data_IF_442619917942
#
_entry.id   IF_442619917942
#
_cell.length_a   1.000
_cell.length_b   1.000
_cell.length_c   1.000
_cell.angle_alpha   90.00
_cell.angle_beta   90.00
_cell.angle_gamma   90.00
#
_symmetry.space_group_name_H-M   'P 1'
#
loop_
_entity.id
_entity.type
_entity.pdbx_description
1 polymer ?
#
# COMPACT_ATOMS: atom_id res chain seq x y z
N UNK A 1 37.97 -21.73 11.21
CA UNK A 1 37.06 -20.05 11.34
C UNK A 1 38.01 -19.08 12.37
N UNK A 2 38.51 -18.60 11.35
CA UNK A 2 39.49 -16.76 11.56
C UNK A 2 38.46 -16.63 12.87
N UNK A 3 39.94 -16.03 14.43
CA UNK A 3 39.01 -15.49 15.00
C UNK A 3 39.21 -13.88 14.86
N UNK A 4 38.22 -13.12 14.59
CA UNK A 4 38.11 -11.77 14.00
C UNK A 4 38.58 -10.92 15.26
N UNK A 5 39.36 -9.84 15.25
CA UNK A 5 40.11 -9.22 16.37
C UNK A 5 39.32 -8.21 16.72
N UNK A 6 39.29 -8.00 18.29
CA UNK A 6 38.49 -6.71 18.65
C UNK A 6 38.49 -6.08 18.08
N UNK A 7 39.58 -5.16 17.50
CA UNK A 7 40.07 -3.73 16.77
C UNK A 7 38.95 -4.27 15.46
N UNK A 8 39.13 -4.95 14.65
CA UNK A 8 38.67 -5.16 13.42
C UNK A 8 37.28 -5.31 13.74
N UNK A 9 36.15 -5.84 14.36
CA UNK A 9 35.14 -5.48 15.23
C UNK A 9 34.58 -4.27 15.51
N UNK A 10 35.27 -3.50 15.91
CA UNK A 10 35.44 -1.86 16.34
C UNK A 10 35.44 -0.99 14.97
N UNK A 11 36.37 -1.23 14.59
CA UNK A 11 36.56 -0.62 13.30
C UNK A 11 35.50 -0.75 12.00
N UNK A 12 34.95 -2.03 11.87
CA UNK A 12 33.62 -2.49 11.02
C UNK A 12 32.33 -1.52 11.77
N UNK A 13 32.18 -1.52 13.06
CA UNK A 13 31.11 -0.83 13.41
C UNK A 13 31.28 0.38 13.05
N UNK A 14 32.63 1.07 13.44
CA UNK A 14 32.77 2.70 13.46
C UNK A 14 32.59 2.64 12.12
N UNK A 15 33.00 2.08 10.80
CA UNK A 15 32.69 2.29 9.28
C UNK A 15 31.60 2.50 9.10
N UNK A 16 30.80 1.08 9.60
CA UNK A 16 29.15 0.96 9.25
C UNK A 16 28.69 2.32 9.51
N UNK A 17 28.37 3.00 10.66
CA UNK A 17 27.99 3.85 11.71
C UNK A 17 28.79 5.19 10.53
N UNK A 18 29.77 6.00 10.29
CA UNK A 18 30.26 6.44 9.51
C UNK A 18 29.15 6.59 8.21
N UNK A 19 29.00 5.57 7.69
CA UNK A 19 28.64 5.45 6.26
C UNK A 19 26.72 5.70 6.57
N UNK A 20 26.28 5.14 7.35
CA UNK A 20 25.11 5.42 7.79
C UNK A 20 24.85 7.04 8.22
N UNK A 21 25.39 7.86 8.83
CA UNK A 21 25.77 9.11 9.30
C UNK A 21 26.20 10.06 7.81
N UNK A 22 27.13 9.37 6.61
CA UNK A 22 27.41 10.32 5.81
C UNK A 22 26.70 10.27 4.30
N UNK A 23 26.35 9.06 4.50
CA UNK A 23 25.69 8.56 2.78
C UNK A 23 24.01 8.06 3.56
N UNK A 24 23.92 7.09 4.09
CA UNK A 24 22.34 6.71 4.74
C UNK A 24 21.62 7.80 4.69
N UNK A 25 22.14 8.28 6.07
CA UNK A 25 21.03 9.50 6.38
C UNK A 25 21.39 10.82 5.33
N UNK A 26 21.53 11.33 4.76
CA UNK A 26 21.91 12.66 3.30
C UNK A 26 20.93 11.83 2.17
N UNK A 27 21.39 10.71 1.92
CA UNK A 27 20.70 10.30 0.95
C UNK A 27 18.94 10.30 1.11
N UNK A 28 18.56 9.55 2.28
CA UNK A 28 17.62 9.24 2.96
C UNK A 28 16.62 11.06 3.44
N UNK A 29 17.11 11.87 3.51
CA UNK A 29 17.04 13.05 4.17
C UNK A 29 16.97 13.87 2.64
N UNK A 30 17.66 14.00 1.55
CA UNK A 30 17.27 14.03 0.30
C UNK A 30 16.47 13.46 -0.40
N UNK A 31 16.01 12.23 -0.28
CA UNK A 31 15.38 11.37 -0.76
C UNK A 31 13.25 11.83 -0.51
N UNK A 32 13.68 12.16 0.99
CA UNK A 32 12.48 13.03 1.21
C UNK A 32 11.66 14.31 0.99
N UNK A 33 13.01 14.84 0.88
CA UNK A 33 12.88 16.22 0.53
C UNK A 33 12.29 16.29 -0.85
N UNK A 34 12.77 15.36 -1.66
CA UNK A 34 12.13 15.07 -3.55
C UNK A 34 10.85 14.59 -3.42
N UNK A 35 10.19 13.90 -2.71
CA UNK A 35 9.12 13.05 -2.87
C UNK A 35 8.29 13.93 -2.99
N UNK A 36 7.81 14.08 -4.02
CA UNK A 36 6.10 14.38 -4.39
C UNK A 36 4.86 13.41 -4.29
N UNK A 37 4.21 13.64 -3.52
CA UNK A 37 3.42 12.45 -3.25
C UNK A 37 2.22 13.12 -4.07
N UNK A 38 2.13 11.60 -4.78
CA UNK A 38 1.12 11.30 -6.15
C UNK A 38 -0.40 11.95 -5.66
N UNK A 39 -1.19 12.46 -6.48
CA UNK A 39 -2.20 12.80 -6.06
C UNK A 39 -3.36 11.47 -6.48
N UNK A 40 -4.36 11.32 -5.79
CA UNK A 40 -5.32 9.75 -5.96
C UNK A 40 -6.48 10.78 -5.98
N UNK A 41 -6.66 11.34 -5.82
CA UNK A 41 -7.95 11.96 -5.96
C UNK A 41 -9.28 11.73 -7.44
N UNK A 42 -9.74 10.98 -7.31
CA UNK A 42 -10.48 10.88 -8.89
C UNK A 42 -9.82 9.76 -9.74
N UNK A 43 -8.74 9.08 -8.71
CA UNK A 43 -8.25 7.98 -9.16
C UNK A 43 -9.11 6.70 -8.62
N UNK A 44 -8.98 5.29 -9.56
CA UNK A 44 -9.46 4.47 -8.97
C UNK A 44 -7.84 3.47 -8.11
N UNK A 45 -8.04 3.18 -7.13
CA UNK A 45 -7.22 2.86 -6.13
C UNK A 45 -7.82 0.93 -5.91
N UNK A 46 -7.40 0.02 -5.94
CA UNK A 46 -7.22 -1.12 -6.11
C UNK A 46 -6.47 -2.00 -4.39
N UNK A 47 -7.48 -1.97 -3.44
CA UNK A 47 -6.66 -2.60 -2.46
C UNK A 47 -7.25 -3.89 -1.77
N UNK A 48 -6.29 -4.90 -1.46
CA UNK A 48 -6.26 -6.23 -1.55
C UNK A 48 -6.83 -6.26 0.13
N UNK A 49 -7.79 -7.42 0.38
CA UNK A 49 -7.31 -7.93 2.18
C UNK A 49 -8.06 -6.61 2.67
N UNK A 50 -8.65 -6.10 2.45
CA UNK A 50 -10.12 -4.88 3.37
C UNK A 50 -10.64 -5.09 4.06
N UNK A 51 -10.83 -6.31 4.04
CA UNK A 51 -12.40 -6.33 4.58
C UNK A 51 -11.79 -7.10 6.41
N UNK A 52 -10.97 -6.15 6.98
CA UNK A 52 -10.65 -5.57 8.44
C UNK A 52 -8.85 -5.05 8.52
N UNK A 53 -8.98 -4.75 9.69
CA UNK A 53 -7.60 -4.23 9.70
C UNK A 53 -6.58 -3.14 9.16
N UNK A 54 -5.23 -3.29 8.52
CA UNK A 54 -4.92 -2.52 7.86
C UNK A 54 -5.20 -2.03 6.51
N UNK A 55 -5.63 -3.17 5.82
CA UNK A 55 -6.48 -2.88 4.66
C UNK A 55 -7.60 -1.71 4.68
N UNK A 56 -8.87 -2.66 5.56
CA UNK A 56 -9.82 -1.35 5.60
C UNK A 56 -9.33 -0.36 6.08
N UNK A 57 -8.61 0.21 7.06
CA UNK A 57 -8.16 1.88 6.92
C UNK A 57 -7.77 1.98 6.06
N UNK A 58 -6.93 1.64 5.58
CA UNK A 58 -6.29 2.23 4.16
C UNK A 58 -7.54 2.80 3.48
N UNK A 59 -8.49 1.51 3.15
CA UNK A 59 -9.77 2.16 2.31
C UNK A 59 -10.60 3.00 2.75
N UNK A 60 -10.81 3.18 3.76
CA UNK A 60 -11.67 4.30 4.12
C UNK A 60 -10.64 5.61 3.73
N UNK A 61 -9.58 5.69 4.36
CA UNK A 61 -8.20 6.84 3.40
C UNK A 61 -8.33 7.43 2.79
N UNK A 62 -8.39 6.40 1.81
CA UNK A 62 -8.21 6.73 0.64
C UNK A 62 -9.35 7.14 -0.01
N UNK A 63 -10.57 6.73 0.22
CA UNK A 63 -12.23 6.86 -0.20
C UNK A 63 -12.64 8.09 0.43
N UNK A 64 -12.60 8.55 1.45
CA UNK A 64 -13.15 9.06 2.32
C UNK A 64 -12.24 10.96 2.36
N UNK A 65 -10.30 10.44 2.82
CA UNK A 65 -9.77 11.49 2.96
C UNK A 65 -8.96 12.01 1.60
N UNK A 66 -8.99 10.95 0.77
CA UNK A 66 -8.01 11.23 0.05
C UNK A 66 -8.75 11.45 -1.67
N UNK A 67 -10.42 10.97 -1.60
CA UNK A 67 -11.32 10.80 -2.55
C UNK A 67 -11.24 10.24 -4.05
N UNK A 68 -9.79 8.64 -3.49
CA UNK A 68 -10.45 7.99 -4.87
C UNK A 68 -11.34 7.32 -5.19
N UNK A 69 -11.30 6.39 -5.94
CA UNK A 69 -12.48 5.24 -5.93
C UNK A 69 -12.06 4.02 -5.65
N UNK A 70 -12.22 3.59 -4.61
CA UNK A 70 -11.68 2.03 -4.24
C UNK A 70 -12.35 0.84 -4.51
N UNK A 71 -11.45 -0.15 -5.19
CA UNK A 71 -11.89 -1.18 -5.54
C UNK A 71 -10.85 -2.19 -4.88
N UNK A 72 -12.51 -3.02 -3.33
CA UNK A 72 -11.63 -3.89 -2.60
C UNK A 72 -12.02 -5.58 -2.96
N UNK A 73 -10.71 -6.17 -2.90
CA UNK A 73 -10.81 -7.44 -3.05
C UNK A 73 -10.03 -8.22 -1.70
N UNK A 74 -11.03 -9.33 -1.61
CA UNK A 74 -11.02 -9.86 -0.24
C UNK A 74 -12.00 -11.19 -0.52
N UNK A 75 -10.99 -12.47 -0.06
CA UNK A 75 -11.68 -13.37 0.00
C UNK A 75 -13.11 -13.54 1.41
N UNK A 76 -12.97 -12.47 1.93
CA UNK A 76 -14.09 -12.49 3.00
C UNK A 76 -14.78 -11.00 2.75
N UNK A 77 -15.79 -11.91 1.67
CA UNK A 77 -16.74 -11.22 1.04
C UNK A 77 -17.74 -10.39 2.44
N UNK A 78 -18.39 -10.49 2.78
CA UNK A 78 -19.26 -10.14 4.19
C UNK A 78 -18.19 -8.99 4.82
N UNK A 79 -16.82 -9.30 4.77
CA UNK A 79 -16.20 -8.27 5.96
C UNK A 79 -15.94 -7.14 4.76
N UNK A 80 -15.52 -7.55 3.84
CA UNK A 80 -15.51 -6.11 2.70
C UNK A 80 -17.01 -5.61 2.13
N UNK A 81 -17.89 -6.25 2.09
CA UNK A 81 -18.97 -5.43 2.17
C UNK A 81 -19.26 -4.48 3.27
N UNK A 82 -19.48 -4.88 4.82
CA UNK A 82 -19.21 -3.82 6.02
C UNK A 82 -18.32 -2.95 6.02
N UNK A 83 -17.14 -2.89 4.96
CA UNK A 83 -16.15 -1.68 5.00
C UNK A 83 -16.61 -1.01 3.58
N UNK A 84 -17.07 -1.39 2.58
CA UNK A 84 -17.71 -0.60 1.19
C UNK A 84 -19.40 0.18 2.53
N UNK A 85 -19.88 0.04 2.98
CA UNK A 85 -21.13 0.37 3.49
C UNK A 85 -20.03 1.77 4.46
N UNK A 86 -19.47 1.58 4.92
CA UNK A 86 -19.05 2.13 6.29
C UNK A 86 -18.20 3.81 5.26
N UNK A 87 -17.44 2.89 4.46
CA UNK A 87 -17.12 4.14 3.32
C UNK A 87 -17.94 5.01 2.55
N UNK A 88 -19.08 4.52 2.18
CA UNK A 88 -20.30 5.17 1.05
C UNK A 88 -21.26 5.83 2.22
N UNK A 89 -21.27 5.26 3.29
CA UNK A 89 -21.93 6.47 4.70
C UNK A 89 -21.23 7.31 5.24
N UNK A 90 -19.51 7.36 5.25
CA UNK A 90 -18.64 8.63 5.15
C UNK A 90 -18.53 9.08 3.85
N UNK A 91 -19.40 9.12 2.74
CA UNK A 91 -19.28 9.67 1.44
C UNK A 91 -18.37 9.20 0.56
N UNK A 92 -17.35 8.14 1.02
CA UNK A 92 -16.42 7.80 0.01
C UNK A 92 -16.92 6.86 -1.08
N UNK A 93 -16.34 6.46 -2.49
CA UNK A 93 -16.88 6.03 -3.26
C UNK A 93 -15.66 4.73 -3.57
N UNK A 94 -16.69 3.56 -2.98
CA UNK A 94 -15.92 2.03 -2.99
C UNK A 94 -17.10 1.27 -3.51
N UNK A 95 -16.27 -0.04 -3.61
CA UNK A 95 -16.93 -1.70 -4.35
C UNK A 95 -15.80 -2.67 -3.77
N UNK A 96 -16.68 -3.93 -3.47
CA UNK A 96 -16.04 -4.60 -3.18
C UNK A 96 -16.45 -6.13 -3.94
N UNK A 97 -15.77 -6.89 -4.44
CA UNK A 97 -15.07 -8.13 -4.91
C UNK A 97 -14.91 -9.14 -4.45
N UNK A 98 -15.54 -10.62 -4.12
CA UNK A 98 -15.11 -11.45 -3.49
C UNK A 98 -13.77 -12.32 -4.86
N UNK A 99 -12.79 -12.40 -4.13
CA UNK A 99 -10.95 -13.12 -4.88
C UNK A 99 -10.27 -13.65 -4.28
N UNK A 100 -10.09 -14.30 -5.05
CA UNK A 100 -8.85 -15.18 -3.86
C UNK A 100 -7.81 -14.74 -4.76
N UNK A 101 -6.54 -13.96 -3.96
CA UNK A 101 -5.80 -13.36 -5.20
C UNK A 101 -4.45 -14.75 -5.79
N UNK A 102 -4.49 -15.72 -5.02
CA UNK A 102 -3.76 -17.02 -5.49
C UNK A 102 -4.30 -17.44 -6.50
N UNK A 103 -5.47 -17.59 -7.40
CA UNK A 103 -5.58 -17.33 -8.30
C UNK A 103 -5.95 -16.59 -8.84
N UNK A 104 -5.09 -16.79 -10.33
CA UNK A 104 -4.81 -15.81 -11.44
C UNK A 104 -6.06 -15.30 -12.53
N UNK A 105 -6.46 -16.86 -12.44
CA UNK A 105 -8.10 -16.08 -13.38
C UNK A 105 -9.17 -15.25 -12.42
N UNK A 106 -9.09 -15.87 -11.17
CA UNK A 106 -10.32 -14.78 -10.72
C UNK A 106 -9.54 -12.65 -9.93
N UNK A 107 -8.34 -13.24 -10.47
CA UNK A 107 -7.60 -11.45 -10.44
C UNK A 107 -8.04 -10.95 -11.66
N UNK A 108 -7.87 -11.68 -12.63
CA UNK A 108 -7.59 -11.24 -13.79
C UNK A 108 -9.45 -11.29 -14.43
N UNK A 109 -10.37 -11.70 -14.15
CA UNK A 109 -11.51 -11.41 -13.91
C UNK A 109 -11.93 -9.89 -13.23
N UNK A 110 -11.28 -10.01 -11.76
CA UNK A 110 -11.90 -8.76 -11.14
C UNK A 110 -11.02 -7.48 -11.79
N UNK A 111 -10.09 -7.46 -12.28
CA UNK A 111 -9.34 -6.12 -13.11
C UNK A 111 -9.89 -5.95 -13.94
N UNK A 112 -10.73 -6.78 -14.64
CA UNK A 112 -11.95 -6.69 -15.62
C UNK A 112 -13.15 -6.22 -15.46
N UNK A 113 -13.35 -6.34 -14.32
CA UNK A 113 -14.94 -5.42 -13.72
C UNK A 113 -14.53 -4.32 -13.39
N UNK A 114 -13.52 -4.13 -12.58
CA UNK A 114 -12.90 -2.94 -11.96
C UNK A 114 -12.87 -2.26 -13.09
N UNK A 115 -12.04 -1.89 -14.09
CA UNK A 115 -11.95 -1.57 -15.14
C UNK A 115 -13.17 -1.17 -16.24
N UNK A 116 -14.01 -1.76 -15.73
CA UNK A 116 -15.39 -1.92 -17.00
C UNK A 116 -16.24 -0.33 -15.82
N UNK A 117 -16.27 -1.04 -14.57
CA UNK A 117 -16.86 0.15 -13.48
C UNK A 117 -16.29 1.21 -13.23
N UNK A 118 -14.89 1.32 -12.99
CA UNK A 118 -14.32 2.41 -12.50
C UNK A 118 -13.54 3.37 -13.45
N UNK A 119 -12.66 2.63 -14.48
CA UNK A 119 -12.39 2.89 -15.40
C UNK A 119 -10.56 2.53 -15.05
N UNK A 120 -10.36 2.92 -16.25
CA UNK A 120 -8.69 2.76 -15.93
C UNK A 120 -7.97 2.64 -14.94
N UNK A 121 -7.27 2.07 -14.13
CA UNK A 121 -6.74 2.12 -12.58
C UNK A 121 -5.26 3.10 -12.82
N UNK A 122 -5.50 3.76 -12.40
CA UNK A 122 -4.12 4.74 -12.52
C UNK A 122 -2.40 4.28 -12.41
N UNK A 123 -1.70 5.14 -12.83
CA UNK A 123 -0.54 4.24 -13.15
C UNK A 123 0.54 5.64 -12.21
#
# INVERSE_FOLDING_TARGET
>A
MAKISWKERFYSSLGMLLHVLFVACPLDFWYWFRSNLKSVNGRTVVITGAASGIGKRLAELFAIDLGAKVAILDINHPGAQETVEEIVESGGIAQCWKCDISQVEEVNECARQINAIFGTMGT
#
